data_IF_449844668722
#
_entry.id   IF_449844668722
#
_cell.length_a   1.000
_cell.length_b   1.000
_cell.length_c   1.000
_cell.angle_alpha   90.00
_cell.angle_beta   90.00
_cell.angle_gamma   90.00
#
_symmetry.space_group_name_H-M   'P 1'
#
loop_
_entity.id
_entity.type
_entity.pdbx_description
1 polymer ?
#
# COMPACT_ATOMS: atom_id res chain seq x y z
N UNK A 1 13.40 -16.68 -64.56
CA UNK A 1 13.45 -15.80 -63.70
C UNK A 1 13.56 -15.98 -62.25
N UNK A 2 14.26 -15.90 -61.08
CA UNK A 2 14.21 -15.80 -59.91
C UNK A 2 13.79 -14.56 -59.27
N UNK A 3 12.96 -14.23 -58.84
CA UNK A 3 12.64 -13.03 -57.90
C UNK A 3 13.36 -12.96 -56.90
N UNK A 4 14.27 -12.01 -56.67
CA UNK A 4 15.63 -11.71 -55.58
C UNK A 4 13.99 -10.82 -54.15
N UNK A 5 13.85 -11.22 -53.29
CA UNK A 5 13.20 -10.57 -52.15
C UNK A 5 14.34 -10.11 -51.22
N UNK A 6 14.90 -8.57 -51.70
CA UNK A 6 16.16 -7.84 -50.79
C UNK A 6 15.12 -7.48 -49.63
N UNK A 7 14.67 -8.51 -48.80
CA UNK A 7 14.10 -8.36 -47.30
C UNK A 7 15.61 -7.30 -46.75
N UNK A 8 15.63 -5.91 -46.60
CA UNK A 8 16.21 -5.14 -45.85
C UNK A 8 15.20 -4.05 -44.92
N UNK A 9 14.96 -4.86 -43.80
CA UNK A 9 14.43 -4.47 -42.69
C UNK A 9 15.55 -3.67 -41.64
N UNK A 10 15.70 -2.93 -41.81
CA UNK A 10 16.86 -1.95 -40.75
C UNK A 10 15.22 -2.11 -39.64
N UNK A 11 16.23 -2.94 -38.86
CA UNK A 11 15.44 -3.13 -37.05
C UNK A 11 15.70 -2.14 -36.84
N UNK A 12 14.54 -1.26 -36.82
CA UNK A 12 14.20 -0.23 -35.80
C UNK A 12 13.47 -0.32 -34.73
N UNK A 13 14.64 -0.15 -33.71
CA UNK A 13 14.46 -0.43 -32.33
C UNK A 13 13.44 0.26 -31.88
N UNK A 14 12.65 -0.57 -31.09
CA UNK A 14 11.31 -0.33 -30.67
C UNK A 14 11.62 0.56 -30.15
N UNK A 15 10.35 1.74 -30.51
CA UNK A 15 9.96 2.98 -29.77
C UNK A 15 10.26 3.51 -28.43
N UNK A 16 9.88 1.68 -27.46
CA UNK A 16 10.17 1.69 -26.11
C UNK A 16 12.18 1.32 -25.66
N UNK A 17 12.71 1.52 -26.63
CA UNK A 17 14.36 1.07 -26.76
C UNK A 17 15.28 2.53 -26.42
N UNK A 18 14.50 3.73 -27.19
CA UNK A 18 14.59 4.88 -27.06
C UNK A 18 14.54 5.63 -26.06
N UNK A 19 13.26 5.58 -25.04
CA UNK A 19 12.74 6.66 -23.95
C UNK A 19 13.60 6.65 -23.07
N UNK A 20 14.22 7.91 -22.51
CA UNK A 20 15.12 7.98 -21.66
C UNK A 20 14.71 7.26 -20.36
N UNK A 21 15.97 7.44 -19.63
CA UNK A 21 15.95 6.33 -18.59
C UNK A 21 14.58 6.91 -17.42
N UNK A 22 14.79 8.24 -17.00
CA UNK A 22 13.67 9.18 -16.19
C UNK A 22 11.90 9.00 -16.85
N UNK A 23 11.81 8.72 -18.09
CA UNK A 23 10.71 8.67 -18.25
C UNK A 23 9.82 7.34 -18.24
N UNK A 24 10.96 6.10 -18.69
CA UNK A 24 10.45 4.75 -18.33
C UNK A 24 10.59 4.55 -16.78
N UNK A 25 11.14 4.96 -16.15
CA UNK A 25 11.12 5.24 -14.16
C UNK A 25 9.31 5.53 -14.25
N UNK A 26 9.28 7.21 -14.86
CA UNK A 26 7.76 7.30 -14.47
C UNK A 26 6.59 6.45 -14.54
N UNK A 27 7.25 5.73 -16.19
CA UNK A 27 5.93 4.82 -16.69
C UNK A 27 5.94 3.59 -15.60
N UNK A 28 6.84 3.02 -15.12
CA UNK A 28 7.02 2.29 -14.03
C UNK A 28 6.53 2.93 -12.44
N UNK A 29 6.63 3.54 -12.52
CA UNK A 29 5.66 4.26 -11.30
C UNK A 29 4.41 4.40 -11.39
N UNK A 30 3.61 4.51 -12.39
CA UNK A 30 2.46 4.35 -12.81
C UNK A 30 1.85 3.14 -12.56
N UNK A 31 3.16 1.60 -13.13
CA UNK A 31 2.62 0.48 -12.67
C UNK A 31 2.66 0.06 -11.32
N UNK A 32 3.56 0.64 -10.47
CA UNK A 32 3.93 0.55 -9.07
C UNK A 32 2.95 1.07 -7.72
N UNK A 33 2.27 2.00 -8.35
CA UNK A 33 1.58 2.48 -7.56
C UNK A 33 0.40 1.56 -6.74
N UNK A 34 0.21 1.78 -5.53
CA UNK A 34 -0.78 0.87 -5.07
C UNK A 34 -2.43 2.00 -5.19
N UNK A 35 -2.90 1.20 -5.58
CA UNK A 35 -4.28 1.44 -5.46
C UNK A 35 -5.70 0.10 -4.76
N UNK A 36 -6.04 1.12 -3.69
CA UNK A 36 -6.97 0.15 -2.78
C UNK A 36 -8.23 -0.35 -3.44
N UNK A 37 -8.45 -0.01 -4.80
CA UNK A 37 -9.59 -0.67 -5.40
C UNK A 37 -9.49 -1.83 -6.22
N UNK A 38 -7.94 -1.46 -7.09
CA UNK A 38 -7.61 -2.10 -8.18
C UNK A 38 -6.55 -3.25 -7.24
N UNK A 39 -6.08 -2.86 -6.22
CA UNK A 39 -5.05 -4.29 -5.79
C UNK A 39 -5.35 -5.45 -4.86
N UNK A 40 -6.81 -5.12 -4.79
CA UNK A 40 -7.82 -6.63 -4.47
C UNK A 40 -7.57 -7.38 -5.51
N UNK A 41 -7.71 -7.22 -6.76
CA UNK A 41 -7.77 -8.39 -7.73
C UNK A 41 -6.84 -8.78 -8.47
N UNK A 42 -5.68 -7.10 -8.66
CA UNK A 42 -4.78 -7.19 -9.64
C UNK A 42 -3.44 -6.57 -8.81
N UNK A 43 -2.96 -7.10 -8.06
CA UNK A 43 -1.65 -6.14 -7.29
C UNK A 43 -0.64 -5.58 -7.91
N UNK A 44 -0.24 -4.52 -7.80
CA UNK A 44 0.50 -3.31 -8.58
C UNK A 44 1.95 -3.97 -8.29
N UNK A 45 2.20 -5.04 -7.56
CA UNK A 45 3.28 -5.97 -7.49
C UNK A 45 3.73 -7.04 -8.54
N UNK A 46 2.63 -7.02 -9.08
CA UNK A 46 2.52 -8.34 -10.29
C UNK A 46 2.64 -7.31 -11.56
N UNK A 47 2.32 -6.42 -11.41
CA UNK A 47 2.39 -5.18 -12.26
C UNK A 47 4.47 -5.19 -12.80
N UNK A 48 5.21 -4.42 -11.49
CA UNK A 48 5.81 -4.58 -11.51
C UNK A 48 6.63 -6.00 -11.88
N UNK A 49 6.38 -6.99 -11.65
CA UNK A 49 7.50 -8.61 -12.00
C UNK A 49 7.27 -8.74 -13.48
N UNK A 50 6.50 -7.97 -14.16
CA UNK A 50 5.67 -8.31 -15.73
C UNK A 50 6.85 -7.52 -15.87
N UNK A 51 6.68 -6.16 -15.89
CA UNK A 51 7.69 -5.11 -16.19
C UNK A 51 9.22 -5.30 -16.23
N UNK A 52 9.25 -6.15 -14.98
CA UNK A 52 10.62 -6.47 -14.82
C UNK A 52 11.21 -7.79 -15.59
N UNK A 53 10.39 -8.14 -15.85
CA UNK A 53 10.28 -9.34 -17.63
C UNK A 53 10.35 -9.04 -19.07
N UNK A 54 10.52 -7.74 -19.18
CA UNK A 54 10.12 -7.24 -20.43
C UNK A 54 11.46 -7.19 -21.32
N UNK A 55 12.64 -6.80 -20.80
CA UNK A 55 13.60 -6.66 -21.06
C UNK A 55 15.27 -6.92 -20.16
N UNK A 56 16.17 -7.17 -20.22
CA UNK A 56 17.55 -6.12 -19.48
C UNK A 56 17.26 -4.82 -19.25
N UNK A 57 17.54 -4.58 -20.15
CA UNK A 57 17.01 -3.00 -19.83
C UNK A 57 16.02 -2.65 -18.23
N UNK A 58 14.83 -2.82 -18.54
CA UNK A 58 14.10 -2.28 -17.95
C UNK A 58 14.04 -3.41 -16.65
N UNK A 59 14.84 -4.59 -16.39
CA UNK A 59 15.21 -5.31 -15.14
C UNK A 59 16.07 -4.44 -14.09
N UNK A 60 17.05 -4.23 -15.24
CA UNK A 60 17.79 -3.11 -14.36
C UNK A 60 17.90 -2.25 -13.83
N UNK A 61 17.11 -1.51 -14.47
CA UNK A 61 15.91 -0.32 -13.85
C UNK A 61 15.41 -0.28 -12.92
N UNK A 62 14.65 -1.46 -12.57
CA UNK A 62 13.66 -1.67 -11.16
C UNK A 62 14.71 -2.39 -10.42
N UNK A 63 15.28 -2.62 -10.48
CA UNK A 63 16.55 -3.60 -9.78
C UNK A 63 16.78 -2.34 -9.12
N UNK A 64 17.43 -1.47 -9.48
CA UNK A 64 17.90 0.26 -8.96
C UNK A 64 17.53 0.74 -8.48
N UNK A 65 15.89 0.80 -8.51
CA UNK A 65 14.63 1.19 -8.15
C UNK A 65 13.95 1.30 -7.11
N UNK A 66 14.37 1.42 -5.39
CA UNK A 66 13.66 0.83 -4.35
C UNK A 66 12.53 1.26 -4.32
N UNK A 67 12.21 2.48 -4.53
CA UNK A 67 11.10 3.31 -4.29
C UNK A 67 9.83 3.31 -5.48
N UNK A 68 10.11 2.25 -6.38
CA UNK A 68 9.09 1.92 -7.13
C UNK A 68 8.68 0.15 -6.32
N UNK A 69 9.47 -0.68 -5.86
CA UNK A 69 9.09 -1.93 -5.25
C UNK A 69 8.50 -1.56 -3.59
N UNK A 70 8.93 -0.26 -2.90
CA UNK A 70 8.20 0.42 -1.78
C UNK A 70 6.88 0.72 -2.18
N UNK A 71 6.19 1.02 -2.89
CA UNK A 71 5.26 1.48 -3.72
C UNK A 71 4.10 0.58 -3.49
N UNK A 72 4.43 -0.72 -4.35
CA UNK A 72 3.50 -1.39 -3.95
C UNK A 72 3.71 -2.46 -3.43
N UNK A 73 3.31 -2.34 -2.01
CA UNK A 73 3.54 -3.55 -1.08
C UNK A 73 2.31 -3.70 -0.76
N UNK A 74 1.18 -5.04 -1.02
CA UNK A 74 0.02 -5.99 -0.88
C UNK A 74 0.97 -6.89 0.09
N UNK A 75 0.62 -6.90 1.53
CA UNK A 75 1.19 -7.50 2.59
C UNK A 75 0.47 -8.57 2.61
N UNK A 76 -1.38 -8.95 2.06
CA UNK A 76 -1.87 -9.61 2.56
C UNK A 76 -1.33 -10.65 1.10
N UNK A 77 -1.40 -10.07 -0.24
CA UNK A 77 -0.97 -10.71 -1.41
C UNK A 77 0.07 -11.29 -1.25
N UNK A 78 1.01 -10.56 -0.68
CA UNK A 78 2.41 -11.00 -0.25
C UNK A 78 2.56 -12.56 0.41
N UNK A 79 1.74 -12.48 1.79
CA UNK A 79 1.43 -13.62 2.58
C UNK A 79 1.03 -14.67 1.75
N UNK A 80 -0.31 -14.71 0.83
CA UNK A 80 -1.04 -15.67 1.10
C UNK A 80 -0.25 -16.42 -0.75
N UNK A 81 0.41 -15.55 -1.73
CA UNK A 81 0.60 -15.90 -3.08
C UNK A 81 1.95 -15.84 -3.11
N UNK A 82 3.17 -15.55 -2.27
CA UNK A 82 4.88 -15.50 -2.58
C UNK A 82 4.99 -16.81 -1.56
N UNK A 83 6.57 -17.22 -1.95
CA UNK A 83 7.16 -18.36 -0.94
C UNK A 83 7.91 -16.90 -0.42
N UNK A 84 8.30 -17.45 0.99
CA UNK A 84 9.00 -16.74 1.78
C UNK A 84 10.33 -16.13 1.33
N UNK A 85 11.04 -16.70 0.46
CA UNK A 85 11.94 -15.76 -0.21
C UNK A 85 12.01 -14.88 -1.22
N UNK A 86 10.90 -15.16 -1.84
CA UNK A 86 10.34 -13.81 -2.55
C UNK A 86 10.04 -12.87 -2.02
N UNK A 87 9.03 -13.04 -0.73
CA UNK A 87 8.90 -11.51 -0.17
C UNK A 87 10.10 -10.72 0.52
N UNK A 88 10.70 -12.29 1.29
CA UNK A 88 12.00 -10.97 1.67
C UNK A 88 12.70 -10.68 0.47
N UNK A 89 13.20 -11.12 -0.67
CA UNK A 89 13.88 -10.36 -1.86
C UNK A 89 12.73 -9.24 -1.95
N UNK A 90 11.52 -9.16 -2.47
CA UNK A 90 11.00 -7.71 -2.24
C UNK A 90 11.09 -7.08 -0.88
N UNK A 91 11.23 -7.34 0.40
CA UNK A 91 11.13 -6.26 1.11
C UNK A 91 12.62 -5.97 0.93
N UNK A 92 13.77 -6.52 0.74
CA UNK A 92 15.10 -5.90 0.62
C UNK A 92 15.05 -5.28 -0.41
N UNK A 93 14.39 -5.34 -1.87
CA UNK A 93 14.87 -4.34 -2.98
C UNK A 93 13.65 -3.40 -2.85
N UNK A 94 12.36 -3.15 -1.34
CA UNK A 94 12.27 -1.96 -1.15
C UNK A 94 12.84 -1.27 -0.47
N UNK A 95 14.01 -1.62 0.37
CA UNK A 95 15.19 -0.81 1.39
C UNK A 95 14.23 -0.35 2.21
N UNK A 96 14.95 0.53 2.34
CA UNK A 96 14.51 1.90 3.40
C UNK A 96 13.91 2.83 2.82
N UNK A 97 13.74 2.48 1.41
CA UNK A 97 12.29 4.20 0.50
C UNK A 97 11.18 3.83 1.50
N UNK A 98 10.55 5.43 1.62
CA UNK A 98 9.25 5.10 1.84
C UNK A 98 8.31 4.60 1.02
N UNK A 99 7.49 3.77 2.09
CA UNK A 99 6.37 2.72 1.79
C UNK A 99 5.19 3.29 1.69
N UNK A 100 4.12 2.58 0.61
CA UNK A 100 2.93 2.26 0.68
C UNK A 100 2.14 1.27 0.49
N UNK A 101 2.06 1.01 1.69
CA UNK A 101 1.45 -0.77 2.12
C UNK A 101 -0.58 -0.45 1.97
N UNK A 102 -0.31 -1.76 1.11
CA UNK A 102 -2.21 -2.04 1.70
C UNK A 102 -2.60 -3.57 1.72
N UNK A 103 -3.42 -3.08 2.97
CA UNK A 103 -3.25 -4.71 3.29
C UNK A 103 -5.37 -4.96 3.24
N UNK A 104 -5.20 -6.03 2.76
CA UNK A 104 -6.80 -6.67 2.40
C UNK A 104 -6.69 -7.90 3.47
N UNK A 105 -8.29 -7.91 4.48
CA UNK A 105 -8.71 -8.77 4.81
C UNK A 105 -7.95 -9.50 5.48
N UNK A 106 -7.24 -9.16 7.17
CA UNK A 106 -6.81 -9.93 7.67
C UNK A 106 -6.70 -10.81 8.49
N UNK A 107 -6.70 -12.44 7.91
CA UNK A 107 -6.95 -13.63 8.27
C UNK A 107 -6.45 -13.95 9.11
N UNK A 108 -6.03 -14.85 10.52
CA UNK A 108 -5.20 -15.92 11.26
C UNK A 108 -3.98 -16.12 10.95
N UNK A 109 -4.07 -16.60 9.74
CA UNK A 109 -2.87 -17.14 9.22
C UNK A 109 -1.77 -15.56 8.47
N UNK A 110 -2.76 -15.06 8.30
CA UNK A 110 -2.14 -13.87 7.84
C UNK A 110 -1.65 -12.40 8.79
N UNK A 111 -2.01 -12.92 9.97
CA UNK A 111 -1.78 -11.69 11.04
C UNK A 111 -0.33 -11.43 11.26
N UNK A 112 0.49 -12.61 12.05
CA UNK A 112 1.34 -12.69 12.43
C UNK A 112 2.79 -11.39 11.28
N UNK A 113 2.33 -12.38 9.83
CA UNK A 113 3.55 -11.67 9.36
C UNK A 113 2.90 -9.72 8.97
N UNK A 114 1.54 -9.66 8.82
CA UNK A 114 1.20 -8.25 8.59
C UNK A 114 1.74 -7.56 9.90
N UNK A 115 1.53 -7.65 10.79
CA UNK A 115 1.93 -7.19 11.90
C UNK A 115 3.25 -7.03 12.22
N UNK A 116 4.33 -8.78 12.45
CA UNK A 116 5.37 -8.05 12.23
C UNK A 116 6.40 -7.23 10.97
N UNK A 117 5.43 -7.07 9.90
CA UNK A 117 5.93 -5.98 8.96
C UNK A 117 5.71 -4.72 9.30
N UNK A 118 4.58 -4.69 9.96
CA UNK A 118 4.50 -2.88 10.48
C UNK A 118 5.30 -2.27 11.45
N UNK A 119 5.25 -3.76 12.34
CA UNK A 119 6.08 -3.37 13.46
C UNK A 119 7.86 -2.98 13.03
N UNK A 120 8.16 -3.53 12.12
CA UNK A 120 9.82 -3.99 11.83
C UNK A 120 9.89 -2.28 10.92
N UNK A 121 8.72 -2.09 9.78
CA UNK A 121 8.66 -1.01 8.61
C UNK A 121 7.86 0.06 9.29
N UNK A 122 7.31 0.10 10.07
CA UNK A 122 6.44 1.60 10.49
C UNK A 122 6.62 2.96 10.46
N UNK A 123 8.06 3.08 10.92
CA UNK A 123 8.91 4.54 10.42
C UNK A 123 9.00 4.61 8.66
N UNK A 124 9.16 4.07 8.16
CA UNK A 124 9.11 3.59 6.66
C UNK A 124 7.64 4.07 5.86
N UNK A 125 6.50 3.71 6.42
CA UNK A 125 5.49 3.45 6.60
C UNK A 125 4.91 4.95 6.04
N UNK A 126 4.86 5.34 4.33
CA UNK A 126 4.40 6.65 4.38
C UNK A 126 2.39 6.94 3.87
N UNK A 127 2.42 5.86 3.63
CA UNK A 127 1.10 5.44 3.01
C UNK A 127 0.60 3.96 3.43
N UNK A 128 -0.92 3.79 4.90
CA UNK A 128 -1.37 2.91 4.88
C UNK A 128 -2.69 2.40 4.68
N UNK A 129 -3.13 1.91 3.35
CA UNK A 129 -4.35 1.47 3.04
C UNK A 129 -4.80 0.30 3.41
N UNK A 130 -5.98 0.28 4.45
CA UNK A 130 -6.57 -0.68 5.49
C UNK A 130 -7.44 -1.07 5.00
N UNK A 131 -7.72 -2.35 4.18
CA UNK A 131 -9.34 -2.83 4.01
C UNK A 131 -9.65 -4.06 5.01
N UNK A 132 -10.69 -4.05 5.58
CA UNK A 132 -10.82 -5.29 6.81
C UNK A 132 -12.18 -5.01 6.53
N UNK A 133 -13.27 -5.93 5.99
CA UNK A 133 -14.49 -5.85 5.74
C UNK A 133 -15.16 -7.30 6.65
N UNK A 134 -14.22 -7.40 7.65
CA UNK A 134 -14.21 -8.71 8.06
C UNK A 134 -14.51 -8.51 9.70
N UNK A 135 -15.04 -8.78 10.36
CA UNK A 135 -14.94 -9.32 12.25
C UNK A 135 -13.69 -9.31 12.44
N UNK A 136 -13.08 -8.73 13.67
CA UNK A 136 -11.50 -8.60 13.65
C UNK A 136 -11.66 -10.01 15.17
N UNK A 137 -10.63 -10.98 15.33
CA UNK A 137 -10.76 -11.91 16.55
C UNK A 137 -10.19 -10.75 17.41
N UNK A 138 -10.42 -10.57 18.62
CA UNK A 138 -9.75 -9.25 20.10
C UNK A 138 -8.12 -9.16 19.69
N UNK A 139 -7.58 -10.33 19.40
CA UNK A 139 -6.38 -10.25 19.23
C UNK A 139 -5.54 -9.54 18.29
N UNK A 140 -6.70 -9.98 16.98
CA UNK A 140 -6.02 -8.16 15.71
C UNK A 140 -6.91 -7.20 16.13
N UNK A 141 -7.62 -6.73 16.91
CA UNK A 141 -7.90 -5.81 17.43
C UNK A 141 -6.93 -4.87 18.38
N UNK A 142 -6.14 -5.56 19.29
CA UNK A 142 -5.22 -5.08 20.02
C UNK A 142 -4.09 -5.19 19.54
N UNK A 143 -3.57 -5.91 18.42
CA UNK A 143 -2.28 -5.36 17.39
C UNK A 143 -2.64 -4.22 16.38
N UNK A 144 -3.74 -3.92 16.67
CA UNK A 144 -3.97 -2.84 15.54
C UNK A 144 -3.72 -1.78 16.80
N UNK A 145 -4.20 -1.75 17.45
CA UNK A 145 -3.97 -0.48 18.86
C UNK A 145 -2.51 -0.46 18.97
N UNK A 146 -1.84 -1.96 19.38
CA UNK A 146 -0.54 -1.20 18.95
C UNK A 146 0.42 -0.62 17.80
N UNK A 147 -0.29 -0.68 17.17
CA UNK A 147 0.61 -0.59 15.68
C UNK A 147 0.19 1.17 15.77
N UNK A 148 -1.28 1.42 15.88
CA UNK A 148 -1.43 3.02 15.91
C UNK A 148 -1.30 3.86 17.05
N UNK A 149 -0.88 2.80 18.44
CA UNK A 149 0.02 3.87 19.18
C UNK A 149 1.09 4.55 18.55
N UNK A 150 1.74 3.80 17.99
CA UNK A 150 3.24 4.35 17.83
C UNK A 150 3.01 5.38 17.01
N UNK A 151 4.06 6.49 17.19
CA UNK A 151 4.16 7.36 16.71
C UNK A 151 4.84 7.34 15.45
N UNK A 152 4.28 8.01 14.36
CA UNK A 152 4.86 8.05 12.81
C UNK A 152 4.93 9.42 12.12
N UNK A 153 6.45 9.79 11.92
CA UNK A 153 6.70 11.05 11.05
C UNK A 153 6.70 11.19 9.92
N UNK A 154 6.33 9.95 9.13
CA UNK A 154 6.25 9.55 7.94
C UNK A 154 5.33 9.43 7.09
N UNK A 155 3.92 9.01 8.25
CA UNK A 155 2.65 8.65 7.60
C UNK A 155 2.18 10.14 6.92
N UNK A 156 1.84 10.16 5.49
CA UNK A 156 1.34 11.10 5.08
C UNK A 156 -0.53 10.60 4.57
N UNK A 157 -1.15 9.74 4.50
CA UNK A 157 -1.49 9.19 4.09
C UNK A 157 -2.68 7.78 4.34
N UNK A 158 -3.69 8.20 5.52
CA UNK A 158 -4.20 6.86 6.14
C UNK A 158 -5.57 6.63 5.60
N UNK A 159 -6.10 5.80 4.69
CA UNK A 159 -7.04 5.37 4.51
C UNK A 159 -7.98 4.09 5.16
N UNK A 160 -8.49 4.10 5.97
CA UNK A 160 -8.99 2.80 6.82
C UNK A 160 -10.92 2.53 6.04
N UNK A 161 -11.00 1.34 5.99
CA UNK A 161 -12.17 0.60 5.82
C UNK A 161 -12.15 -0.67 6.49
N UNK A 162 -12.94 -0.68 8.11
CA UNK A 162 -12.06 -1.34 8.80
C UNK A 162 -13.59 -1.75 10.22
N UNK A 163 -13.70 -2.64 11.00
CA UNK A 163 -14.58 -2.31 12.36
C UNK A 163 -14.65 -0.98 12.97
N UNK A 164 -15.28 -0.63 13.83
CA UNK A 164 -16.01 0.68 14.49
C UNK A 164 -14.45 0.85 15.30
N UNK A 165 -14.23 -1.16 15.88
CA UNK A 165 -12.86 -0.44 17.18
C UNK A 165 -11.49 -0.06 16.49
N UNK A 166 -11.41 -1.03 15.16
CA UNK A 166 -10.08 -0.04 14.42
C UNK A 166 -10.33 1.05 14.01
N UNK A 167 -11.36 1.16 13.68
CA UNK A 167 -11.66 2.75 12.56
C UNK A 167 -11.33 3.72 14.12
N UNK A 168 -11.70 3.53 15.07
CA UNK A 168 -11.71 4.46 16.43
C UNK A 168 -10.25 4.48 17.15
N UNK A 169 -9.83 3.33 17.01
CA UNK A 169 -8.74 3.13 17.51
C UNK A 169 -7.17 4.18 16.67
N UNK A 170 -7.31 4.20 15.22
CA UNK A 170 -6.56 5.23 14.69
C UNK A 170 -6.66 6.18 14.84
N UNK A 171 -8.39 6.76 14.88
CA UNK A 171 -8.72 8.18 14.59
C UNK A 171 -8.02 8.68 16.21
N UNK A 172 -8.41 7.82 17.10
CA UNK A 172 -8.55 8.16 18.69
C UNK A 172 -6.50 9.02 18.78
N UNK A 173 -5.48 7.92 17.95
CA UNK A 173 -4.29 8.19 17.61
C UNK A 173 -3.77 9.37 16.64
N UNK A 174 -4.64 9.41 15.52
CA UNK A 174 -4.63 11.21 14.86
C UNK A 174 -4.57 12.11 15.93
N UNK A 175 -6.35 12.06 17.01
CA UNK A 175 -6.57 12.96 17.30
C UNK A 175 -5.42 13.27 18.65
N UNK A 176 -4.31 12.15 19.48
CA UNK A 176 -3.12 12.35 20.05
C UNK A 176 -1.88 12.97 19.25
N UNK A 177 -1.99 13.47 18.17
CA UNK A 177 -1.34 13.92 17.33
C UNK A 177 -0.07 12.57 17.18
N UNK A 178 -0.53 11.66 17.16
CA UNK A 178 0.57 10.63 17.17
C UNK A 178 0.85 10.42 15.56
N UNK A 179 0.66 11.38 14.53
CA UNK A 179 0.77 11.09 13.11
C UNK A 179 0.63 12.59 12.84
N UNK A 180 1.54 13.56 12.93
CA UNK A 180 1.92 15.00 13.14
C UNK A 180 2.31 15.18 11.59
N UNK A 181 2.63 14.36 10.73
CA UNK A 181 2.36 14.52 9.53
C UNK A 181 1.43 14.42 8.22
N UNK A 182 0.28 13.48 9.15
CA UNK A 182 -0.71 13.12 8.27
C UNK A 182 -1.43 14.23 7.17
N UNK A 183 -1.35 13.80 6.28
CA UNK A 183 -2.00 15.12 5.17
C UNK A 183 -3.30 14.48 4.64
N UNK A 184 -3.40 13.10 4.32
CA UNK A 184 -4.69 12.91 3.65
C UNK A 184 -5.23 11.65 4.71
N UNK A 185 -6.73 11.69 5.52
CA UNK A 185 -7.23 10.64 5.80
C UNK A 185 -8.52 10.27 5.65
N UNK A 186 -8.98 8.72 5.20
CA UNK A 186 -10.07 8.65 4.38
C UNK A 186 -10.74 7.53 5.49
N UNK A 187 -11.56 8.14 5.59
CA UNK A 187 -12.27 6.61 6.93
C UNK A 187 -13.74 6.11 6.01
N UNK A 188 -13.95 5.14 6.28
CA UNK A 188 -14.82 4.22 5.66
C UNK A 188 -15.24 3.24 6.95
N UNK A 189 -16.56 4.00 7.45
CA UNK A 189 -17.07 3.02 8.92
C UNK A 189 -17.98 1.89 8.31
N UNK A 190 -17.69 0.94 8.13
CA UNK A 190 -18.66 -0.26 8.00
C UNK A 190 -19.48 -0.35 9.08
N UNK A 191 -21.16 -0.09 8.58
CA UNK A 191 -22.03 -0.61 9.59
C UNK A 191 -22.14 -2.14 9.57
N UNK A 192 -21.45 -2.89 10.61
CA UNK A 192 -21.72 -3.99 11.09
C UNK A 192 -22.79 -4.13 11.50
N UNK A 193 -23.77 -4.94 10.91
CA UNK A 193 -25.50 -4.69 11.86
C UNK A 193 -25.07 -5.21 12.99
N UNK A 194 -25.84 -4.64 13.99
CA UNK A 194 -26.06 -5.37 15.57
C UNK A 194 -25.64 -5.61 16.25
N UNK A 195 -24.53 -5.95 16.76
CA UNK A 195 -23.97 -5.79 17.94
C UNK A 195 -22.61 -5.33 18.22
N UNK A 196 -21.81 -4.38 17.69
CA UNK A 196 -20.88 -3.07 18.29
C UNK A 196 -21.83 -1.76 18.64
N UNK A 197 -23.24 -1.78 18.96
CA UNK A 197 -23.74 -1.21 19.57
C UNK A 197 -23.36 0.43 20.01
N UNK A 198 -22.25 -0.31 20.97
CA UNK A 198 -21.36 0.58 22.20
C UNK A 198 -20.39 1.15 21.69
N UNK A 199 -20.15 1.05 20.60
CA UNK A 199 -18.86 2.20 19.74
C UNK A 199 -19.14 2.55 18.30
N UNK A 200 -20.40 3.77 18.47
CA UNK A 200 -20.42 4.05 17.17
C UNK A 200 -19.44 5.45 17.18
N UNK A 201 -18.84 5.56 16.60
CA UNK A 201 -18.02 6.85 16.29
C UNK A 201 -19.09 8.21 16.04
N UNK A 202 -19.17 8.67 17.01
CA UNK A 202 -20.36 9.94 16.99
C UNK A 202 -19.02 10.46 16.44
N UNK A 203 -19.24 11.84 15.54
CA UNK A 203 -18.01 12.60 14.73
C UNK A 203 -17.42 12.84 15.68
N UNK A 204 -15.91 12.27 15.30
CA UNK A 204 -14.78 12.61 16.18
C UNK A 204 -14.43 13.66 16.56
N UNK A 205 -14.12 14.70 17.79
CA UNK A 205 -13.77 15.84 18.07
C UNK A 205 -12.25 16.10 17.89
N UNK A 206 -11.82 16.33 17.07
CA UNK A 206 -10.48 16.64 16.75
C UNK A 206 -10.37 18.14 17.40
N UNK A 207 -9.08 18.59 18.68
CA UNK A 207 -8.78 19.46 18.50
C UNK A 207 -7.83 20.13 17.44
N UNK A 208 -8.29 20.99 17.48
CA UNK A 208 -7.87 22.20 15.88
C UNK A 208 -6.24 22.11 15.94
N UNK A 209 -5.71 22.32 16.76
CA UNK A 209 -4.46 21.56 17.00
C UNK A 209 -3.43 20.39 16.59
N UNK A 210 -4.40 19.43 16.77
CA UNK A 210 -4.41 18.05 16.13
C UNK A 210 -3.94 17.56 14.82
N UNK A 211 -4.62 18.31 13.68
CA UNK A 211 -4.83 18.22 12.29
C UNK A 211 -4.02 19.25 11.78
N UNK A 212 -2.79 20.30 12.41
CA UNK A 212 -2.07 21.38 11.63
C UNK A 212 -1.80 21.04 10.18
N UNK A 213 -1.24 19.62 9.75
CA UNK A 213 -1.25 19.20 8.81
C UNK A 213 -1.80 18.35 7.54
N UNK A 214 -3.21 18.54 7.91
CA UNK A 214 -4.29 17.77 7.58
C UNK A 214 -4.88 18.52 6.55
N UNK A 215 -4.62 18.06 5.08
CA UNK A 215 -5.43 18.92 4.02
C UNK A 215 -6.51 17.84 3.60
N UNK A 216 -7.25 16.89 3.62
CA UNK A 216 -8.63 16.23 3.06
C UNK A 216 -8.53 15.56 4.02
N UNK A 217 -10.31 15.39 4.68
CA UNK A 217 -10.75 14.50 5.71
C UNK A 217 -12.29 14.08 4.48
N UNK A 218 -12.28 12.50 4.53
CA UNK A 218 -13.11 12.22 3.81
C UNK A 218 -14.17 11.16 5.13
N UNK A 219 -14.82 11.28 5.36
CA UNK A 219 -16.12 10.21 6.18
C UNK A 219 -17.38 9.61 5.11
N UNK A 220 -17.16 8.22 4.91
CA UNK A 220 -18.26 8.23 4.79
C UNK A 220 -18.80 6.29 5.31
N UNK A 221 -20.27 6.46 5.11
CA UNK A 221 -20.80 5.06 5.90
C UNK A 221 -21.43 4.35 4.64
N UNK A 222 -20.77 3.15 3.95
CA UNK A 222 -21.83 2.02 3.41
C UNK A 222 -22.74 2.03 4.54
N UNK A 223 -24.07 2.44 3.79
CA UNK A 223 -25.61 1.61 4.43
C UNK A 223 -25.75 0.17 3.88
#
# INVERSE_FOLDING_TARGET
MPFNFTKKQRSARPPISILPTDILYRIFGLSAKVDPHADKDSPALIALRNVSHVCARWRSLLLAAPSLWSQALNLTYMKRSLSLEYREEIVRRAGEAEMAVFIYEVGLEDGPFVFEFLTNHWHNIRSLYLYNSKYNSPEHDQMWLEVAQRPSNQLRNLWIYASSRTTFTFLHSVALSRFPGLEFLDICEKNLDMKDEDIRVENPDFPSASLAGLKEIVFFSTY
#
